data_IF_468235435385
#
_entry.id   IF_468235435385
#
_cell.length_a   1.000
_cell.length_b   1.000
_cell.length_c   1.000
_cell.angle_alpha   90.00
_cell.angle_beta   90.00
_cell.angle_gamma   90.00
#
_symmetry.space_group_name_H-M   'P 1'
#
loop_
_entity.id
_entity.type
_entity.pdbx_description
1 polymer ?
#
# COMPACT_ATOMS: atom_id res chain seq x y z
N UNK A 1 1.36 13.24 2.18
CA UNK A 1 -0.27 13.31 2.93
C UNK A 1 -0.30 13.44 3.62
N UNK A 2 -1.30 14.32 4.79
CA UNK A 2 -2.26 13.77 5.55
C UNK A 2 -3.55 13.71 5.79
N UNK A 3 -3.99 12.18 5.74
CA UNK A 3 -5.02 11.93 5.52
C UNK A 3 -6.35 12.57 6.93
N UNK A 4 -5.71 12.74 7.92
CA UNK A 4 -6.59 13.70 9.50
C UNK A 4 -7.10 14.49 8.79
N UNK A 5 -6.27 15.76 8.31
CA UNK A 5 -6.83 16.60 7.69
C UNK A 5 -7.48 16.83 6.85
N UNK A 6 -7.54 15.89 5.87
CA UNK A 6 -8.62 15.63 4.57
C UNK A 6 -9.53 15.15 5.07
N UNK A 7 -9.58 13.84 5.94
CA UNK A 7 -11.10 13.61 6.87
C UNK A 7 -12.01 14.64 7.14
N UNK A 8 -11.17 15.66 8.23
CA UNK A 8 -11.66 16.38 9.25
C UNK A 8 -13.29 16.86 8.78
N UNK A 9 -13.04 17.52 7.63
CA UNK A 9 -14.83 17.87 7.40
C UNK A 9 -15.82 16.64 6.84
N UNK A 10 -14.96 15.47 7.15
CA UNK A 10 -16.20 14.33 6.77
C UNK A 10 -16.80 14.30 8.16
N UNK A 11 -18.04 13.71 8.71
CA UNK A 11 -18.38 13.76 9.72
C UNK A 11 -18.23 11.99 10.03
N UNK A 12 -18.37 11.12 10.69
CA UNK A 12 -18.15 9.85 11.07
C UNK A 12 -18.82 9.01 10.29
N UNK A 13 -20.44 9.20 10.12
CA UNK A 13 -20.94 8.45 8.78
C UNK A 13 -20.18 8.37 7.22
N UNK A 14 -19.84 9.31 6.91
CA UNK A 14 -19.06 10.15 5.94
C UNK A 14 -17.64 8.90 5.43
N UNK A 15 -16.83 8.98 6.63
CA UNK A 15 -15.38 8.09 6.96
C UNK A 15 -15.87 6.72 6.44
N UNK A 16 -16.64 5.88 7.60
CA UNK A 16 -17.14 5.08 8.06
C UNK A 16 -17.47 4.62 5.81
N UNK A 17 -18.20 5.07 5.46
CA UNK A 17 -18.58 4.94 4.29
C UNK A 17 -17.65 4.97 2.64
N UNK A 18 -16.06 5.38 3.12
CA UNK A 18 -14.97 5.16 2.45
C UNK A 18 -14.64 3.99 2.32
N UNK A 19 -14.81 3.17 1.24
CA UNK A 19 -14.51 1.95 1.14
C UNK A 19 -13.01 1.47 0.05
N UNK A 20 -12.89 2.88 -0.36
CA UNK A 20 -11.58 2.70 -1.43
C UNK A 20 -10.71 4.06 -1.33
N UNK A 21 -9.34 3.55 -1.43
CA UNK A 21 -8.92 4.74 -1.10
C UNK A 21 -7.07 4.36 -2.45
N UNK A 22 -7.15 5.50 -3.03
CA UNK A 22 -5.37 5.68 -3.22
C UNK A 22 -4.90 6.77 -2.95
N UNK A 23 -3.54 6.22 -2.50
CA UNK A 23 -2.64 7.05 -1.89
C UNK A 23 -1.54 7.14 -3.24
N UNK A 24 -1.36 8.31 -3.59
CA UNK A 24 -0.40 8.58 -4.26
C UNK A 24 1.06 9.39 -3.39
N UNK A 25 2.63 8.45 -3.76
CA UNK A 25 3.50 8.78 -2.93
C UNK A 25 4.80 9.22 -3.38
N UNK A 26 5.69 9.65 -2.87
CA UNK A 26 7.05 9.81 -3.51
C UNK A 26 8.13 9.01 -2.74
N UNK A 27 7.68 8.58 -1.75
CA UNK A 27 8.47 7.55 -0.78
C UNK A 27 7.76 6.50 0.12
N UNK A 28 8.55 5.47 0.33
CA UNK A 28 8.40 4.48 1.29
C UNK A 28 8.17 5.41 2.53
N UNK A 29 8.69 6.08 3.28
CA UNK A 29 8.43 6.69 4.64
C UNK A 29 7.09 8.15 4.06
N UNK A 30 6.34 8.28 3.08
CA UNK A 30 5.39 8.74 2.69
C UNK A 30 4.50 8.27 2.55
N UNK A 31 4.36 7.13 1.85
CA UNK A 31 3.66 5.54 2.28
C UNK A 31 3.40 5.35 3.38
N UNK A 32 4.18 4.86 4.33
CA UNK A 32 4.29 4.85 5.66
C UNK A 32 3.59 5.84 6.86
N UNK A 33 3.73 7.16 6.27
CA UNK A 33 2.75 8.29 7.40
C UNK A 33 1.06 8.07 6.81
N UNK A 34 1.20 7.90 5.66
CA UNK A 34 -0.29 7.99 5.40
C UNK A 34 -1.04 6.37 5.83
N UNK A 35 -0.29 5.53 5.53
CA UNK A 35 -1.08 4.32 6.48
C UNK A 35 -1.15 3.83 7.51
N UNK A 36 -0.15 5.15 8.26
CA UNK A 36 -0.61 4.89 10.03
C UNK A 36 -2.19 5.17 9.81
N UNK A 37 -2.43 6.38 9.41
CA UNK A 37 -3.70 6.94 9.61
C UNK A 37 -5.08 6.20 8.64
N UNK A 38 -4.57 5.36 8.27
CA UNK A 38 -5.69 4.12 7.74
C UNK A 38 -6.95 3.85 9.04
N UNK A 39 -6.52 4.05 9.75
CA UNK A 39 -7.61 3.85 11.11
C UNK A 39 -8.34 5.08 10.85
N UNK A 40 -8.23 5.67 10.54
CA UNK A 40 -9.66 6.49 10.01
C UNK A 40 -10.27 6.19 9.16
N UNK A 41 -10.48 5.52 8.28
CA UNK A 41 -11.51 4.35 7.81
C UNK A 41 -11.76 3.23 7.83
N UNK A 42 -12.86 2.95 8.96
CA UNK A 42 -12.73 1.49 9.33
C UNK A 42 -13.33 0.86 8.46
N UNK A 43 -14.20 1.38 7.65
CA UNK A 43 -14.62 0.55 6.41
C UNK A 43 -13.91 0.81 5.30
N UNK A 44 -12.70 0.94 5.32
CA UNK A 44 -11.76 0.42 4.23
C UNK A 44 -11.60 -0.77 3.42
N UNK A 45 -11.78 -1.28 2.30
CA UNK A 45 -11.55 -2.29 1.94
C UNK A 45 -10.64 -2.89 0.82
N UNK A 46 -10.24 -1.54 0.26
CA UNK A 46 -9.32 -1.79 -1.41
C UNK A 46 -8.58 -0.31 -1.06
N UNK A 47 -7.32 -0.76 -1.14
CA UNK A 47 -5.90 0.61 -1.19
C UNK A 47 -5.16 0.05 -2.40
N UNK A 48 -5.29 1.37 -3.32
CA UNK A 48 -4.18 1.14 -3.86
C UNK A 48 -3.33 2.42 -3.76
N UNK A 49 -2.15 1.99 -3.74
CA UNK A 49 -0.46 2.67 -3.39
C UNK A 49 0.21 3.00 -4.48
N UNK A 50 0.43 3.96 -5.15
CA UNK A 50 0.64 4.94 -6.43
C UNK A 50 1.93 5.26 -6.15
N UNK A 51 3.64 4.58 -6.81
CA UNK A 51 4.74 5.44 -6.88
C UNK A 51 4.30 6.55 -7.89
N UNK A 52 5.29 8.20 -7.49
CA UNK A 52 4.82 9.25 -8.42
C UNK A 52 5.96 9.13 -9.39
N UNK A 53 7.12 7.83 -8.97
CA UNK A 53 7.72 7.68 -9.80
C UNK A 53 8.32 6.84 -10.46
N UNK A 54 9.28 6.50 -11.69
CA UNK A 54 9.64 5.25 -12.05
C UNK A 54 11.03 4.77 -11.20
N UNK A 55 11.41 3.39 -11.39
CA UNK A 55 12.15 2.72 -10.56
C UNK A 55 13.69 3.56 -10.75
N UNK A 56 13.49 4.08 -11.55
CA UNK A 56 14.98 5.85 -12.18
C UNK A 56 15.25 6.29 -11.14
N UNK A 57 14.52 6.26 -10.81
CA UNK A 57 14.16 7.96 -9.55
C UNK A 57 13.50 7.55 -7.64
N UNK A 58 13.31 6.35 -7.90
CA UNK A 58 13.05 5.90 -6.78
C UNK A 58 13.79 5.46 -5.61
N UNK A 59 13.92 5.57 -4.46
CA UNK A 59 14.64 5.32 -3.50
C UNK A 59 13.66 4.18 -2.46
N UNK A 60 15.09 3.19 -3.39
CA UNK A 60 14.27 1.43 -2.93
C UNK A 60 14.48 0.97 -1.81
N UNK A 61 16.08 1.51 -1.38
CA UNK A 61 16.27 1.24 0.16
C UNK A 61 15.39 1.56 1.34
N UNK A 62 14.82 3.07 1.08
CA UNK A 62 13.58 3.44 1.79
C UNK A 62 12.67 2.80 1.97
N UNK A 63 12.27 1.97 0.85
CA UNK A 63 11.15 1.13 0.91
C UNK A 63 11.21 -0.27 1.43
N UNK A 64 12.61 -0.58 1.27
CA UNK A 64 13.25 -2.04 1.39
C UNK A 64 12.88 -2.11 3.21
N UNK A 65 13.65 -1.06 3.86
CA UNK A 65 13.23 -0.72 5.17
C UNK A 65 12.61 -0.86 6.13
N UNK A 66 11.55 -0.01 5.19
CA UNK A 66 9.91 0.11 6.06
C UNK A 66 9.48 -0.72 5.62
N UNK A 67 9.00 -1.87 4.88
CA UNK A 67 8.34 -2.95 4.33
C UNK A 67 7.51 -3.38 4.80
N UNK A 68 8.21 -3.85 6.32
CA UNK A 68 7.44 -4.62 7.47
C UNK A 68 7.15 -4.06 8.02
N UNK A 69 7.00 -2.94 8.27
CA UNK A 69 6.15 -1.56 9.21
C UNK A 69 5.04 -1.43 8.44
N UNK A 70 5.15 -1.05 6.97
CA UNK A 70 3.79 -0.85 6.28
C UNK A 70 3.06 -2.42 6.42
N UNK A 71 3.30 -3.78 5.89
CA UNK A 71 2.74 -4.56 5.67
C UNK A 71 1.54 -5.06 7.25
N UNK A 72 2.89 -4.73 8.75
CA UNK A 72 2.18 -4.94 9.87
C UNK A 72 1.48 -3.72 10.27
N UNK A 73 1.22 -2.45 9.31
CA UNK A 73 -0.24 -1.50 9.38
C UNK A 73 -0.92 -1.88 8.76
N UNK A 74 -0.82 -2.89 7.50
CA UNK A 74 -1.88 -3.07 6.73
C UNK A 74 -2.64 -4.23 7.49
N UNK A 75 -2.03 -5.19 7.92
CA UNK A 75 -2.68 -6.48 8.79
C UNK A 75 -3.51 -6.19 10.14
N UNK A 76 -3.35 -4.86 10.52
CA UNK A 76 -4.25 -3.88 11.60
C UNK A 76 -5.65 -3.90 11.15
N UNK A 77 -5.80 -3.68 9.73
CA UNK A 77 -7.34 -3.07 9.48
C UNK A 77 -7.85 -4.45 8.86
N UNK A 78 -8.67 -4.56 9.75
CA UNK A 78 -9.67 -5.78 9.62
C UNK A 78 -10.67 -5.64 8.42
N UNK A 79 -11.10 -4.60 7.69
CA UNK A 79 -12.11 -4.59 6.42
C UNK A 79 -11.38 -4.64 5.42
N UNK A 80 -9.86 -4.55 5.62
CA UNK A 80 -9.21 -4.22 4.26
C UNK A 80 -9.06 -5.55 3.42
N UNK A 81 -9.29 -5.34 2.10
CA UNK A 81 -9.33 -7.12 1.52
C UNK A 81 -8.46 -7.08 0.27
N UNK A 82 -7.94 -6.13 -0.36
CA UNK A 82 -7.31 -5.75 -1.32
C UNK A 82 -6.24 -4.80 -0.81
N UNK A 83 -4.91 -4.98 -1.41
CA UNK A 83 -3.92 -3.91 -1.38
C UNK A 83 -3.06 -3.95 -2.79
N UNK A 84 -3.01 -3.07 -3.64
CA UNK A 84 -2.42 -2.74 -5.23
C UNK A 84 -1.84 -1.94 -4.94
N UNK A 85 0.13 -2.73 -5.58
CA UNK A 85 0.76 -1.35 -5.52
C UNK A 85 1.47 -1.25 -7.02
N UNK A 86 1.13 0.16 -7.12
CA UNK A 86 1.35 0.72 -8.49
C UNK A 86 3.03 1.36 -8.97
N UNK A 87 3.82 1.43 -9.91
CA UNK A 87 5.08 1.86 -10.46
C UNK A 87 4.83 2.42 -11.52
N UNK A 88 5.17 3.71 -11.87
CA UNK A 88 4.96 4.14 -13.03
C UNK A 88 6.13 3.62 -13.87
N UNK A 89 6.16 3.33 -15.36
CA UNK A 89 6.50 2.56 -16.08
C UNK A 89 7.78 3.44 -16.79
N UNK A 90 9.08 2.38 -16.80
CA UNK A 90 10.40 3.89 -17.64
C UNK A 90 9.77 3.63 -19.02
N UNK A 91 9.80 5.70 -19.48
CA UNK A 91 9.89 5.63 -20.60
C UNK A 91 10.66 5.28 -22.00
N UNK A 92 11.75 4.48 -21.54
CA UNK A 92 12.76 3.69 -22.32
C UNK A 92 13.29 2.47 -21.60
N UNK A 93 13.88 1.44 -22.07
CA UNK A 93 14.33 0.38 -21.61
C UNK A 93 15.16 0.36 -20.40
N UNK A 94 14.66 -0.43 -19.70
CA UNK A 94 15.87 -0.65 -18.28
C UNK A 94 17.41 -1.11 -18.64
N UNK A 95 18.01 -0.57 -18.02
CA UNK A 95 19.33 -1.25 -17.79
C UNK A 95 19.63 -2.48 -16.94
N UNK A 96 19.91 -3.64 -17.10
CA UNK A 96 20.48 -4.15 -15.91
C UNK A 96 20.24 -3.87 -14.25
N UNK A 97 20.81 -2.94 -13.67
CA UNK A 97 21.15 -2.40 -12.93
C UNK A 97 19.34 -1.84 -12.35
N UNK A 98 18.50 -1.19 -13.41
CA UNK A 98 17.52 -0.84 -13.22
C UNK A 98 16.27 -2.35 -12.88
N UNK A 99 16.68 -3.23 -13.73
CA UNK A 99 15.90 -4.05 -13.59
C UNK A 99 15.88 -5.03 -12.48
N UNK A 100 17.31 -4.75 -11.50
CA UNK A 100 17.54 -5.66 -10.34
C UNK A 100 16.61 -4.82 -9.57
N UNK A 101 16.92 -3.46 -9.56
CA UNK A 101 16.06 -2.39 -8.83
C UNK A 101 14.73 -2.82 -9.08
N UNK A 102 14.34 -3.02 -10.11
CA UNK A 102 12.69 -3.19 -9.98
C UNK A 102 12.00 -4.48 -9.49
N UNK A 103 13.24 -5.46 -9.61
CA UNK A 103 12.83 -6.87 -9.34
C UNK A 103 12.65 -6.66 -7.59
N UNK A 104 13.74 -6.16 -6.97
CA UNK A 104 13.40 -5.66 -5.67
C UNK A 104 12.38 -5.32 -5.27
N UNK A 105 11.34 -4.08 -5.90
CA UNK A 105 10.80 -2.92 -5.92
C UNK A 105 9.24 -4.90 -6.16
N UNK A 106 9.24 -5.11 -6.70
CA UNK A 106 8.24 -6.43 -7.00
C UNK A 106 8.01 -7.43 -5.93
N UNK A 107 9.02 -7.47 -5.36
CA UNK A 107 9.26 -8.14 -4.24
C UNK A 107 8.75 -7.56 -3.04
N UNK A 108 9.07 -6.33 -2.63
CA UNK A 108 8.06 -5.63 -1.89
C UNK A 108 6.86 -5.11 -1.88
N UNK A 109 6.39 -5.28 -3.30
CA UNK A 109 5.04 -5.05 -4.05
C UNK A 109 4.21 -6.22 -3.12
N UNK A 110 4.90 -7.42 -3.67
CA UNK A 110 3.84 -8.50 -3.51
C UNK A 110 4.00 -9.35 -1.90
N UNK A 111 4.79 -8.01 -1.16
CA UNK A 111 4.70 -8.60 0.34
C UNK A 111 3.79 -7.37 1.18
N UNK A 112 3.59 -6.38 0.45
CA UNK A 112 2.27 -5.57 0.80
C UNK A 112 0.83 -6.34 0.40
N UNK A 113 0.93 -6.58 -0.76
CA UNK A 113 -0.58 -7.29 -1.14
C UNK A 113 -0.61 -8.46 -0.55
N UNK A 114 0.06 -9.34 -0.06
CA UNK A 114 -0.15 -10.71 0.42
C UNK A 114 -0.85 -10.22 2.14
N UNK A 115 -0.54 -8.71 2.67
CA UNK A 115 -0.98 -8.70 4.18
C UNK A 115 -2.51 -8.98 4.38
N UNK A 116 -3.17 -8.99 3.44
CA UNK A 116 -4.67 -9.24 2.87
C UNK A 116 -5.51 -10.48 2.58
N UNK A 117 -4.03 -10.84 1.67
CA UNK A 117 -4.54 -12.46 1.02
C UNK A 117 -5.07 -13.84 2.05
N UNK A 118 -5.10 -13.20 3.34
CA UNK A 118 -4.46 -14.47 4.69
C UNK A 118 -5.46 -15.07 4.53
N UNK A 119 -6.90 -14.40 4.39
CA UNK A 119 -8.19 -15.01 5.74
C UNK A 119 -9.08 -15.71 4.85
N UNK A 120 -9.18 -16.10 3.38
CA UNK A 120 -10.05 -16.93 3.12
C UNK A 120 -9.26 -18.53 2.77
N UNK A 121 -8.72 -18.89 3.80
CA UNK A 121 -8.08 -20.16 3.35
C UNK A 121 -8.53 -21.13 4.65
N UNK A 122 -9.32 -20.44 5.90
CA UNK A 122 -9.62 -21.56 6.93
C UNK A 122 -10.97 -21.67 6.87
N UNK A 123 -11.71 -22.50 5.67
CA UNK A 123 -13.07 -22.89 5.70
C UNK A 123 -13.31 -24.11 4.86
N UNK A 124 -12.48 -24.77 4.64
CA UNK A 124 -13.07 -26.26 4.29
C UNK A 124 -13.09 -27.24 4.36
N UNK A 125 -13.78 -28.21 5.49
CA UNK A 125 -13.40 -29.79 5.40
C UNK A 125 -13.12 -29.86 6.97
N UNK A 126 -13.73 -30.33 7.89
CA UNK A 126 -14.72 -31.95 7.07
C UNK A 126 -15.51 -32.06 8.33
N UNK A 127 -16.96 -32.41 8.56
CA UNK A 127 -17.59 -33.39 9.33
C UNK A 127 -17.47 -34.50 8.84
#
# INVERSE_FOLDING_TARGET
MDLASLLDPLGPVRRDAITALTIVTSSGSEALTAMQQLHLLPGLRELELRREMSVRYLNITNWSLLKHQMQAGLAKLESLREVKVFTPEASSALTPAEEQRLEKLRGIDALLERSVSSMDGAGMGTD
#
